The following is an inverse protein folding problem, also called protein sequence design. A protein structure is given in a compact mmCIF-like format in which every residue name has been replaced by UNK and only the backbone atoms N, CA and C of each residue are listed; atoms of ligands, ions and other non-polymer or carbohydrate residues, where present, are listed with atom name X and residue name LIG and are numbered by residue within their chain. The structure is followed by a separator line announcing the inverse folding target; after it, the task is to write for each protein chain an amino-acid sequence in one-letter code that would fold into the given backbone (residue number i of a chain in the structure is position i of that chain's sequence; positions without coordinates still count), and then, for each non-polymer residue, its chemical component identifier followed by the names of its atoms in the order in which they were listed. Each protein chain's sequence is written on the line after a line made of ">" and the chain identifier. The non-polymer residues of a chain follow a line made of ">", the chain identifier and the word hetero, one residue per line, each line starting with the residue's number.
data_IF_820716584969
#
_entry.id   IF_820716584969
#
_cell.length_a   1.000
_cell.length_b   1.000
_cell.length_c   1.000
_cell.angle_alpha   90.00
_cell.angle_beta   90.00
_cell.angle_gamma   90.00
#
_symmetry.space_group_name_H-M   'P 1'
#
loop_
_entity.id
_entity.type
_entity.pdbx_description
1 polymer ?
#
# COMPACT_ATOMS: atom_id res chain seq x y z
N UNK A 1 -5.26 20.61 1.66
CA UNK A 1 -4.71 19.24 2.14
C UNK A 1 -3.21 19.26 2.95
N UNK A 2 -3.52 18.60 3.65
CA UNK A 2 -2.77 18.42 4.92
C UNK A 2 -0.90 17.34 4.43
N UNK A 3 -0.07 17.97 4.47
CA UNK A 3 1.46 17.39 3.78
C UNK A 3 1.40 15.79 4.15
N UNK A 4 0.59 15.53 5.44
CA UNK A 4 0.42 13.70 5.58
C UNK A 4 -0.14 13.29 4.76
N UNK A 5 -1.30 13.84 4.12
CA UNK A 5 -2.06 13.06 3.70
C UNK A 5 -2.01 12.93 2.25
N UNK A 6 -0.93 13.74 1.71
CA UNK A 6 -0.23 13.95 0.06
C UNK A 6 0.66 12.86 0.26
N UNK A 7 1.17 12.41 1.91
CA UNK A 7 2.39 11.25 1.72
C UNK A 7 1.77 10.06 1.92
N UNK A 8 0.53 10.01 2.50
CA UNK A 8 -0.19 8.55 2.50
C UNK A 8 -0.90 8.35 0.91
N UNK A 9 -0.95 9.41 0.27
CA UNK A 9 -1.83 9.28 -1.04
C UNK A 9 -0.38 8.72 -1.89
N UNK A 10 0.34 9.30 -1.84
CA UNK A 10 1.52 8.79 -2.70
C UNK A 10 2.17 7.40 -2.39
N UNK A 11 2.36 7.13 -0.98
CA UNK A 11 2.85 5.87 -0.37
C UNK A 11 1.43 4.70 -1.59
N UNK A 12 0.64 5.08 -0.90
CA UNK A 12 -0.64 4.01 -1.94
C UNK A 12 -0.53 4.00 -3.20
N UNK A 13 -0.58 5.05 -4.13
CA UNK A 13 0.18 4.94 -5.50
C UNK A 13 1.34 4.27 -5.71
N UNK A 14 2.46 4.11 -4.74
CA UNK A 14 3.97 3.59 -4.94
C UNK A 14 3.35 1.97 -4.37
N UNK A 15 2.24 1.19 -4.04
CA UNK A 15 1.65 0.22 -3.50
C UNK A 15 1.37 -0.35 -4.84
N UNK A 16 0.08 0.48 -5.04
CA UNK A 16 0.06 0.17 -6.64
C UNK A 16 0.96 -0.14 -7.69
N UNK A 17 1.73 1.18 -8.34
CA UNK A 17 2.70 0.32 -9.15
C UNK A 17 3.36 -0.87 -8.81
N UNK A 18 3.86 -0.78 -7.33
CA UNK A 18 4.62 -2.30 -7.31
C UNK A 18 3.89 -3.56 -7.41
N UNK A 19 2.65 -3.35 -7.16
CA UNK A 19 1.91 -4.18 -7.44
C UNK A 19 1.53 -5.02 -8.53
N UNK A 20 1.38 -3.59 -9.66
CA UNK A 20 1.62 -3.71 -11.08
C UNK A 20 2.85 -4.13 -11.54
N UNK A 21 4.07 -4.31 -10.88
CA UNK A 21 5.20 -4.58 -11.47
C UNK A 21 5.59 -5.92 -11.19
N UNK A 22 4.82 -6.29 -10.29
CA UNK A 22 4.72 -8.04 -10.00
C UNK A 22 3.58 -8.82 -10.52
N UNK A 23 2.92 -8.27 -11.13
CA UNK A 23 1.57 -8.67 -11.64
C UNK A 23 1.14 -7.97 -13.07
N UNK A 24 1.90 -8.39 -14.11
CA UNK A 24 1.65 -7.75 -15.23
C UNK A 24 0.57 -7.68 -15.71
N UNK A 25 -0.10 -8.56 -15.62
CA UNK A 25 -1.99 -8.64 -15.73
C UNK A 25 -2.80 -7.50 -14.95
N UNK A 26 -2.35 -6.80 -13.99
CA UNK A 26 -2.99 -6.28 -12.99
C UNK A 26 -3.63 -4.28 -14.05
N UNK A 27 -4.30 -4.03 -13.80
CA UNK A 27 -4.65 -2.31 -14.40
C UNK A 27 -4.31 -1.65 -13.08
N UNK A 28 -3.88 -0.34 -13.14
CA UNK A 28 -3.95 0.67 -12.35
C UNK A 28 -4.89 0.70 -11.42
N UNK A 29 -6.42 0.52 -11.74
CA UNK A 29 -7.35 0.20 -11.18
C UNK A 29 -7.76 -0.93 -10.15
N UNK A 30 -7.48 -2.43 -10.71
CA UNK A 30 -7.35 -3.29 -10.19
C UNK A 30 -6.40 -3.17 -9.12
N UNK A 31 -5.18 -2.82 -9.22
CA UNK A 31 -4.12 -2.47 -8.17
C UNK A 31 -4.47 -1.44 -6.84
N UNK A 32 -4.91 -0.67 -7.31
CA UNK A 32 -5.73 0.53 -6.31
C UNK A 32 -6.87 -0.10 -5.33
N UNK A 33 -7.71 -0.87 -6.20
CA UNK A 33 -8.77 -1.72 -5.60
C UNK A 33 -8.13 -2.59 -4.57
N UNK A 34 -6.96 -3.40 -4.55
CA UNK A 34 -6.40 -4.24 -3.91
C UNK A 34 -5.90 -3.85 -2.79
N UNK A 35 -4.83 -2.59 -3.02
CA UNK A 35 -4.04 -1.97 -1.68
C UNK A 35 -5.86 -0.75 -1.09
N UNK A 36 -6.23 -0.53 -1.58
CA UNK A 36 -7.81 0.24 -0.97
C UNK A 36 -8.50 -0.76 0.36
N UNK A 37 -8.57 -2.04 -0.47
CA UNK A 37 -9.02 -3.04 0.63
C UNK A 37 -8.10 -4.31 1.51
N UNK A 38 -6.97 -3.47 1.71
CA UNK A 38 -6.17 -4.06 2.45
C UNK A 38 -5.73 -3.45 3.82
N UNK A 39 -5.64 -4.05 4.84
CA UNK A 39 -5.28 -3.98 5.99
C UNK A 39 -4.28 -3.16 6.28
N UNK A 40 -3.22 -3.24 5.37
CA UNK A 40 -2.03 -2.41 4.86
C UNK A 40 -2.28 -1.03 4.83
N UNK A 41 -3.56 -0.49 3.86
CA UNK A 41 -3.86 0.44 3.59
C UNK A 41 -4.15 0.88 5.21
N UNK A 42 -5.32 0.71 5.61
CA UNK A 42 -5.56 1.06 7.07
C UNK A 42 -4.39 1.35 8.00
N UNK A 43 -3.44 0.30 8.18
CA UNK A 43 -2.40 0.88 8.88
C UNK A 43 -1.43 1.95 7.98
N UNK A 44 -1.23 2.61 6.65
CA UNK A 44 -0.70 3.39 6.27
C UNK A 44 -1.50 4.74 6.56
N UNK A 45 -2.51 4.28 6.78
CA UNK A 45 -3.84 5.78 6.86
C UNK A 45 -3.57 6.15 8.76
N UNK A 46 -3.01 5.01 9.50
CA UNK A 46 -3.01 5.22 10.97
C UNK A 46 -1.45 6.49 11.26
N UNK A 47 -1.57 7.31 11.81
CA UNK A 47 -0.67 8.16 12.32
C UNK A 47 0.38 7.65 12.84
N UNK A 48 -0.23 7.17 14.22
CA UNK A 48 0.67 6.40 15.13
C UNK A 48 1.96 5.07 14.37
N UNK A 49 1.59 4.36 13.26
CA UNK A 49 2.18 3.71 12.74
C UNK A 49 3.84 4.14 11.78
N UNK A 50 3.32 5.56 11.63
CA UNK A 50 4.36 6.06 10.79
C UNK A 50 4.74 6.01 8.81
N UNK A 51 3.84 4.47 8.84
CA UNK A 51 4.18 3.37 7.43
C UNK A 51 4.27 4.55 6.28
N UNK A 52 3.39 5.24 6.25
CA UNK A 52 3.64 6.65 5.19
C UNK A 52 5.15 7.26 5.26
N UNK A 53 5.55 7.24 6.14
CA UNK A 53 7.06 7.82 6.38
C UNK A 53 8.20 6.80 5.52
N UNK A 54 8.01 5.64 5.55
CA UNK A 54 8.91 4.69 5.22
C UNK A 54 9.36 4.40 3.55
N UNK A 55 10.21 3.56 3.67
CA UNK A 55 10.06 3.01 1.71
C UNK A 55 8.99 2.12 1.92
N UNK A 56 8.04 2.44 0.22
CA UNK A 56 6.91 2.03 -0.30
C UNK A 56 7.81 0.60 -0.32
N UNK A 57 8.89 -0.15 -0.63
CA UNK A 57 9.32 -1.45 -0.44
C UNK A 57 9.07 -2.29 0.32
N UNK A 58 9.32 -1.25 1.80
CA UNK A 58 9.01 -2.00 3.15
C UNK A 58 7.84 -2.10 3.67
N UNK A 59 6.77 -1.08 3.16
CA UNK A 59 5.09 -1.00 3.33
C UNK A 59 5.14 -2.07 2.59
N UNK A 60 5.62 -2.52 1.35
CA UNK A 60 4.48 -3.60 0.36
C UNK A 60 5.14 -4.62 0.80
N UNK A 61 6.18 -5.26 1.42
CA UNK A 61 5.93 -6.33 2.13
C UNK A 61 5.11 -7.10 2.89
N UNK A 62 4.82 -5.72 3.53
CA UNK A 62 3.29 -6.58 4.41
C UNK A 62 1.87 -6.80 3.44
N UNK A 63 1.94 -5.63 2.40
CA UNK A 63 0.43 -6.01 1.46
C UNK A 63 0.63 -7.34 1.12
N UNK A 64 1.89 -7.80 0.70
CA UNK A 64 2.35 -8.83 -0.19
C UNK A 64 2.14 -10.17 0.53
N UNK A 65 2.52 -10.21 1.92
CA UNK A 65 2.37 -11.21 3.12
C UNK A 65 0.70 -11.29 3.17
N UNK A 66 0.42 -9.98 3.39
CA UNK A 66 -1.10 -10.05 2.74
C UNK A 66 -2.02 -10.43 2.26
N UNK A 67 -1.90 -10.49 0.98
CA UNK A 67 -2.41 -11.32 -0.29
C UNK A 67 -1.83 -12.59 -0.35
N UNK A 68 -0.70 -12.81 0.53
CA UNK A 68 -0.12 -14.21 0.02
C UNK A 68 -1.08 -15.43 0.94
N UNK A 69 -0.95 -15.02 2.70
CA UNK A 69 -1.55 -15.61 3.72
C UNK A 69 -3.15 -14.58 4.35
N UNK A 70 -3.52 -13.88 3.87
CA UNK A 70 -4.54 -12.80 4.42
C UNK A 70 -4.38 -12.66 5.58
N UNK A 71 -3.40 -12.47 6.07
CA UNK A 71 -2.68 -11.61 7.45
C UNK A 71 -1.86 -10.40 7.01
N UNK A 72 -1.65 -9.39 7.56
CA UNK A 72 -0.32 -8.77 7.79
C UNK A 72 0.37 -9.32 8.73
N UNK A 73 1.89 -9.58 8.13
CA UNK A 73 3.21 -9.78 9.14
C UNK A 73 2.93 -8.48 9.82
#
# INVERSE_FOLDING_TARGET
>A
MNEKDEMKSDMVRCLASLLMEQRPNLSMEQALSMVFNSETYQKVLEDETRLYYQSAKYVFSYLQQELETGKIG
#
